data_IF_589581776992
#
_entry.id   IF_589581776992
#
_cell.length_a   1.000
_cell.length_b   1.000
_cell.length_c   1.000
_cell.angle_alpha   90.00
_cell.angle_beta   90.00
_cell.angle_gamma   90.00
#
_symmetry.space_group_name_H-M   'P 1'
#
loop_
_entity.id
_entity.type
_entity.pdbx_description
1 polymer ?
#
# COMPACT_ATOMS: atom_id res chain seq x y z
N UNK A 1 -4.43 -24.87 -4.60
CA UNK A 1 -3.23 -25.32 -4.71
C UNK A 1 -2.48 -24.39 -3.65
N UNK A 2 -3.18 -22.82 -3.97
CA UNK A 2 -2.59 -21.82 -3.38
C UNK A 2 -2.99 -21.69 -1.80
N UNK A 3 -3.91 -22.13 -1.89
CA UNK A 3 -4.79 -22.22 -0.04
C UNK A 3 -4.13 -23.11 0.82
N UNK A 4 -3.40 -24.76 0.07
CA UNK A 4 -2.80 -25.55 0.60
C UNK A 4 -1.68 -25.48 0.90
N UNK A 5 -0.96 -24.66 -0.33
CA UNK A 5 0.57 -24.23 -0.11
C UNK A 5 0.77 -22.98 1.20
N UNK A 6 -0.16 -22.23 1.29
CA UNK A 6 -0.06 -21.13 2.77
C UNK A 6 -0.60 -22.05 3.98
N UNK A 7 -1.27 -22.80 3.76
CA UNK A 7 -1.51 -23.47 5.12
C UNK A 7 -0.11 -24.64 5.76
N UNK A 8 0.29 -25.35 4.64
CA UNK A 8 1.65 -25.73 4.89
C UNK A 8 2.70 -24.76 5.45
N UNK A 9 3.43 -23.64 4.89
CA UNK A 9 3.86 -22.73 5.43
C UNK A 9 3.50 -22.25 6.55
N UNK A 10 2.27 -21.95 7.33
CA UNK A 10 1.86 -21.51 8.37
C UNK A 10 2.20 -22.16 9.34
N UNK A 11 2.34 -23.44 8.85
CA UNK A 11 2.73 -24.89 9.86
C UNK A 11 4.07 -25.11 9.82
N UNK A 12 4.62 -24.71 9.06
CA UNK A 12 6.40 -24.39 9.05
C UNK A 12 6.94 -23.29 10.27
N UNK A 13 6.31 -22.45 9.72
CA UNK A 13 6.13 -21.14 10.59
C UNK A 13 5.92 -21.37 12.40
N UNK A 14 4.74 -21.71 12.69
CA UNK A 14 4.68 -22.44 13.73
C UNK A 14 5.63 -23.58 14.25
N UNK A 15 6.32 -24.41 13.63
CA UNK A 15 7.15 -25.26 13.75
C UNK A 15 8.25 -24.39 14.50
N UNK A 16 8.87 -23.73 13.13
CA UNK A 16 10.09 -22.75 13.41
C UNK A 16 10.12 -22.08 14.86
N UNK A 17 8.87 -21.31 15.36
CA UNK A 17 8.74 -20.60 15.92
C UNK A 17 8.54 -21.30 17.72
N UNK A 18 8.00 -22.89 17.67
CA UNK A 18 8.08 -23.51 18.89
C UNK A 18 9.49 -24.15 18.62
N UNK A 19 10.51 -24.61 18.00
CA UNK A 19 11.92 -25.67 17.71
C UNK A 19 12.89 -24.58 17.65
N UNK A 20 12.87 -23.48 17.17
CA UNK A 20 13.91 -23.13 16.76
C UNK A 20 15.16 -22.42 18.21
N UNK A 21 14.68 -22.26 19.50
CA UNK A 21 15.12 -22.38 20.46
C UNK A 21 15.67 -23.34 21.02
N UNK A 22 15.24 -24.68 20.24
CA UNK A 22 15.65 -25.90 20.87
C UNK A 22 16.46 -26.43 20.18
N UNK A 23 17.24 -25.62 18.97
CA UNK A 23 18.00 -26.48 18.17
C UNK A 23 19.57 -25.39 18.53
N UNK A 24 20.68 -25.75 18.09
CA UNK A 24 21.92 -24.83 18.60
C UNK A 24 23.03 -25.24 17.18
N UNK A 25 22.27 -26.03 16.28
CA UNK A 25 23.37 -25.99 14.92
C UNK A 25 22.83 -25.81 13.77
N UNK A 26 23.64 -25.12 12.86
CA UNK A 26 23.38 -25.21 11.65
C UNK A 26 22.38 -26.46 10.57
N UNK A 27 22.65 -27.36 10.85
CA UNK A 27 22.66 -29.12 10.55
C UNK A 27 21.42 -29.20 11.17
N UNK A 28 20.91 -28.22 12.39
CA UNK A 28 19.57 -29.17 12.95
C UNK A 28 18.40 -27.79 12.49
N UNK A 29 18.98 -27.20 12.23
CA UNK A 29 18.45 -25.71 11.39
C UNK A 29 17.95 -26.38 9.47
N UNK A 30 18.94 -26.88 9.31
CA UNK A 30 18.50 -27.57 7.75
C UNK A 30 17.64 -28.42 7.91
N UNK A 31 17.74 -29.70 8.87
CA UNK A 31 16.56 -31.04 9.03
C UNK A 31 15.60 -30.07 9.77
N UNK A 32 15.24 -29.71 10.76
CA UNK A 32 13.98 -29.06 11.12
C UNK A 32 12.89 -28.37 10.68
N UNK A 33 13.45 -27.26 9.50
CA UNK A 33 13.17 -26.37 9.25
C UNK A 33 13.07 -26.28 7.10
N UNK A 34 14.51 -26.37 7.27
CA UNK A 34 14.77 -26.23 5.67
C UNK A 34 14.37 -27.33 4.47
N UNK A 35 14.47 -28.51 5.29
CA UNK A 35 14.32 -29.94 4.34
C UNK A 35 12.63 -29.67 4.29
N UNK A 36 11.53 -29.59 5.37
CA UNK A 36 10.20 -29.50 5.48
C UNK A 36 9.89 -28.45 4.25
N UNK A 37 10.71 -27.36 4.09
CA UNK A 37 10.34 -26.40 3.00
C UNK A 37 10.70 -27.10 1.45
N UNK A 38 11.47 -27.72 1.47
CA UNK A 38 11.89 -28.43 0.50
C UNK A 38 10.73 -29.43 -0.44
N UNK A 39 10.25 -29.78 0.76
CA UNK A 39 9.23 -30.84 0.92
C UNK A 39 7.48 -30.33 0.57
N UNK A 40 7.22 -29.02 1.11
CA UNK A 40 6.30 -28.16 0.92
C UNK A 40 6.08 -27.58 -0.47
N UNK A 41 7.56 -26.99 -0.99
CA UNK A 41 7.30 -27.35 -2.66
C UNK A 41 7.28 -28.43 -3.48
N UNK A 42 7.21 -29.45 -2.72
CA UNK A 42 6.41 -30.82 -3.60
C UNK A 42 8.01 -31.73 -4.26
N UNK A 43 9.04 -31.33 -3.76
CA UNK A 43 10.30 -32.47 -4.03
C UNK A 43 10.75 -32.97 -3.40
N UNK A 44 10.61 -34.39 -3.71
CA UNK A 44 11.21 -35.72 -2.81
C UNK A 44 12.37 -35.55 -1.79
N UNK A 45 12.54 -35.27 -1.00
CA UNK A 45 13.85 -35.15 0.01
C UNK A 45 14.12 -36.68 0.68
N UNK A 46 13.74 -37.36 0.00
CA UNK A 46 13.95 -38.62 0.23
C UNK A 46 14.41 -39.74 -1.15
N UNK A 47 14.40 -38.80 -2.09
CA UNK A 47 14.76 -39.59 -3.75
C UNK A 47 16.32 -38.79 -3.75
N UNK A 48 17.32 -39.08 -3.81
CA UNK A 48 18.67 -38.28 -3.77
C UNK A 48 19.30 -37.83 -5.15
N UNK A 49 17.97 -38.34 -6.28
CA UNK A 49 18.54 -37.90 -7.51
C UNK A 49 17.85 -36.65 -7.66
N UNK A 50 16.60 -36.11 -6.75
CA UNK A 50 15.68 -35.56 -6.96
C UNK A 50 16.35 -34.02 -6.20
N UNK A 51 16.79 -34.32 -4.89
CA UNK A 51 17.00 -33.77 -3.92
C UNK A 51 18.50 -33.88 -3.06
N UNK A 52 19.78 -33.48 -3.65
CA UNK A 52 20.93 -33.66 -3.30
C UNK A 52 21.15 -32.90 -1.96
N UNK A 53 21.80 -33.51 -1.04
CA UNK A 53 22.41 -33.26 0.07
C UNK A 53 24.00 -32.77 -0.33
N UNK A 54 24.31 -31.85 0.09
CA UNK A 54 25.76 -31.97 0.53
C UNK A 54 26.53 -32.10 -1.17
N UNK A 55 26.09 -31.60 -1.83
CA UNK A 55 26.35 -31.48 -3.38
C UNK A 55 27.96 -30.89 -3.44
N UNK A 56 28.65 -31.75 -4.02
CA UNK A 56 29.93 -31.06 -3.80
C UNK A 56 30.46 -29.96 -5.00
N UNK A 57 30.77 -29.07 -4.73
CA UNK A 57 31.15 -27.87 -6.26
C UNK A 57 32.35 -27.68 -5.79
N UNK A 58 33.61 -28.49 -6.26
CA UNK A 58 34.93 -28.43 -6.03
C UNK A 58 35.01 -26.47 -7.48
N UNK A 59 36.04 -25.51 -7.51
CA UNK A 59 36.06 -24.43 -7.78
C UNK A 59 37.72 -24.45 -7.71
N UNK A 60 38.17 -24.97 -8.51
CA UNK A 60 39.84 -24.58 -9.01
C UNK A 60 40.57 -25.36 -8.45
N UNK A 61 41.17 -24.61 -6.88
CA UNK A 61 42.00 -25.39 -6.35
C UNK A 61 41.78 -25.70 -4.93
N UNK A 62 40.25 -25.25 -4.70
CA UNK A 62 39.93 -25.48 -3.43
C UNK A 62 38.82 -26.95 -3.69
N UNK A 63 39.75 -27.87 -3.25
CA UNK A 63 38.24 -29.10 -2.74
C UNK A 63 37.83 -29.18 -1.63
N UNK A 64 36.33 -30.12 -2.05
CA UNK A 64 36.03 -30.04 -0.69
C UNK A 64 34.74 -29.14 -0.61
N UNK A 65 34.48 -28.11 -1.16
CA UNK A 65 33.78 -27.23 -0.96
C UNK A 65 32.07 -27.75 -1.39
N UNK A 66 30.86 -27.57 -0.58
CA UNK A 66 29.62 -28.40 -0.61
C UNK A 66 28.55 -27.66 -0.49
N UNK A 67 27.49 -27.51 -1.54
CA UNK A 67 26.06 -27.04 -0.98
C UNK A 67 24.84 -28.16 -0.29
N UNK A 68 24.24 -27.40 0.66
CA UNK A 68 23.45 -28.57 1.40
C UNK A 68 22.45 -28.98 1.05
N UNK A 69 21.80 -28.31 -0.08
CA UNK A 69 20.86 -29.20 -1.26
C UNK A 69 21.02 -28.31 -2.51
N UNK A 70 21.27 -29.43 -3.26
CA UNK A 70 20.09 -28.99 -4.85
C UNK A 70 19.44 -29.66 -5.29
N UNK A 71 18.25 -29.11 -5.88
CA UNK A 71 17.27 -29.21 -6.61
C UNK A 71 17.46 -29.82 -8.40
N UNK A 72 17.11 -31.18 -8.06
CA UNK A 72 17.12 -31.30 -9.65
C UNK A 72 16.05 -31.99 -10.19
N UNK A 73 16.01 -31.11 -12.02
CA UNK A 73 14.72 -31.64 -12.63
C UNK A 73 15.31 -32.30 -14.14
N UNK A 74 14.95 -32.98 -14.32
CA UNK A 74 15.56 -33.57 -15.71
C UNK A 74 17.13 -34.15 -15.83
N UNK A 75 17.57 -34.18 -14.62
CA UNK A 75 18.76 -34.42 -14.22
C UNK A 75 19.76 -32.97 -14.29
N UNK A 76 19.28 -32.16 -14.23
CA UNK A 76 20.06 -30.57 -14.29
C UNK A 76 19.67 -29.82 -12.76
N UNK A 77 20.16 -29.39 -12.53
CA UNK A 77 20.06 -27.91 -11.35
C UNK A 77 19.59 -26.72 -11.13
N UNK A 78 18.25 -27.17 -11.15
CA UNK A 78 17.09 -26.01 -10.65
C UNK A 78 17.25 -25.33 -10.01
N UNK A 79 17.92 -25.49 -8.78
CA UNK A 79 17.36 -24.67 -7.71
C UNK A 79 18.87 -25.08 -6.03
N UNK A 80 19.51 -24.24 -6.49
CA UNK A 80 20.37 -24.15 -5.24
C UNK A 80 19.99 -24.17 -3.73
N UNK A 81 20.25 -24.41 -2.87
CA UNK A 81 20.13 -23.79 -1.15
C UNK A 81 21.00 -23.70 -0.57
N UNK A 82 21.44 -22.57 0.19
CA UNK A 82 22.37 -22.61 1.39
C UNK A 82 21.53 -21.98 2.44
N UNK A 83 22.24 -23.11 3.79
CA UNK A 83 21.82 -22.50 5.01
C UNK A 83 22.45 -21.98 5.56
N UNK A 84 22.10 -21.65 6.58
CA UNK A 84 22.72 -20.95 7.67
C UNK A 84 21.81 -21.16 9.28
N UNK A 85 23.02 -20.71 10.73
CA UNK A 85 21.88 -21.25 11.55
C UNK A 85 20.90 -20.13 11.61
N UNK A 86 19.71 -20.46 12.48
CA UNK A 86 18.59 -19.74 12.53
C UNK A 86 18.25 -18.39 12.94
N UNK A 87 19.77 -18.45 14.10
CA UNK A 87 19.91 -16.95 14.49
C UNK A 87 20.75 -15.98 13.20
N UNK A 88 21.51 -16.61 12.47
CA UNK A 88 22.18 -15.64 11.74
C UNK A 88 21.22 -15.18 10.85
N UNK A 89 21.72 -13.77 10.28
CA UNK A 89 21.04 -12.58 9.17
C UNK A 89 21.68 -13.52 7.91
N UNK A 90 20.48 -14.01 7.24
CA UNK A 90 20.53 -14.10 5.61
C UNK A 90 21.01 -13.13 4.93
N UNK A 91 22.32 -12.52 4.86
CA UNK A 91 22.86 -11.39 3.95
C UNK A 91 23.53 -12.15 3.00
N UNK A 92 23.48 -12.07 1.63
CA UNK A 92 24.78 -12.71 0.51
C UNK A 92 26.17 -12.18 0.84
N UNK A 93 25.94 -11.10 1.20
CA UNK A 93 27.37 -10.43 1.50
C UNK A 93 28.09 -11.07 2.01
N UNK A 94 29.26 -12.09 1.37
CA UNK A 94 30.32 -13.05 1.75
C UNK A 94 29.79 -14.45 2.30
N UNK A 95 28.34 -14.83 1.36
CA UNK A 95 27.98 -15.90 1.49
C UNK A 95 28.84 -16.96 0.52
N UNK A 96 28.98 -18.54 1.19
CA UNK A 96 29.49 -19.61 0.37
C UNK A 96 28.69 -19.45 -1.16
N UNK A 97 27.49 -19.30 -1.45
CA UNK A 97 26.56 -19.50 -2.16
C UNK A 97 26.84 -18.61 -3.61
N UNK A 98 27.90 -17.29 -3.41
CA UNK A 98 28.46 -16.67 -4.70
C UNK A 98 29.50 -17.69 -5.36
N UNK A 99 30.36 -18.08 -4.79
CA UNK A 99 30.96 -19.35 -5.10
C UNK A 99 30.50 -20.32 -6.08
N UNK A 100 29.81 -20.86 -5.51
CA UNK A 100 28.91 -22.39 -5.90
C UNK A 100 28.05 -21.83 -7.07
N UNK A 101 27.76 -20.77 -7.17
CA UNK A 101 26.73 -20.48 -7.99
C UNK A 101 27.18 -20.71 -9.51
N UNK A 102 28.29 -20.27 -9.89
CA UNK A 102 29.01 -20.26 -11.21
C UNK A 102 28.96 -21.66 -11.38
N UNK A 103 29.50 -22.52 -10.67
CA UNK A 103 30.00 -23.96 -11.28
C UNK A 103 28.82 -25.19 -10.79
N UNK A 104 27.92 -24.70 -10.11
CA UNK A 104 26.75 -25.24 -9.91
C UNK A 104 25.65 -25.29 -11.40
N UNK A 105 25.54 -24.39 -12.54
CA UNK A 105 24.86 -24.54 -13.25
C UNK A 105 23.44 -23.59 -13.21
N UNK A 106 23.28 -23.72 -12.01
CA UNK A 106 21.37 -23.24 -11.55
C UNK A 106 21.58 -21.95 -12.11
N UNK A 107 20.28 -21.86 -12.61
CA UNK A 107 20.08 -20.23 -12.41
C UNK A 107 19.46 -19.67 -11.82
N UNK A 108 19.20 -20.49 -10.54
CA UNK A 108 18.59 -19.73 -9.17
C UNK A 108 19.15 -20.40 -7.80
N UNK A 109 19.11 -19.56 -6.50
CA UNK A 109 19.99 -19.47 -5.74
C UNK A 109 19.28 -19.20 -4.51
N UNK A 110 19.04 -20.06 -3.14
CA UNK A 110 18.24 -19.82 -2.46
C UNK A 110 19.37 -19.67 -1.16
N UNK A 111 19.41 -19.11 -0.37
CA UNK A 111 19.85 -18.26 1.01
C UNK A 111 19.18 -18.31 2.38
N UNK A 112 19.02 -19.14 2.79
CA UNK A 112 17.96 -19.07 4.56
C UNK A 112 18.78 -19.51 5.32
N UNK A 113 17.90 -18.96 6.34
CA UNK A 113 17.90 -19.74 8.04
C UNK A 113 16.82 -20.49 8.44
N UNK A 114 15.96 -20.56 7.85
CA UNK A 114 14.70 -21.59 8.18
C UNK A 114 13.52 -20.30 8.49
N UNK A 115 13.62 -19.04 8.55
CA UNK A 115 12.83 -18.49 8.86
C UNK A 115 12.52 -17.46 7.57
N UNK A 116 13.40 -16.99 7.05
CA UNK A 116 13.64 -16.26 5.27
C UNK A 116 14.33 -17.41 4.75
N UNK A 117 13.89 -16.58 3.40
CA UNK A 117 14.38 -17.31 2.18
C UNK A 117 14.71 -16.42 1.05
N UNK A 118 15.76 -16.10 0.83
CA UNK A 118 16.16 -15.26 -0.10
C UNK A 118 16.56 -16.03 -1.38
N UNK A 119 15.75 -15.56 -2.32
CA UNK A 119 16.02 -16.30 -3.96
C UNK A 119 16.79 -14.92 -4.55
N UNK A 120 17.62 -15.39 -5.46
CA UNK A 120 18.57 -15.13 -6.05
C UNK A 120 18.55 -15.64 -7.33
N UNK A 121 19.04 -14.78 -8.60
CA UNK A 121 19.38 -15.04 -9.68
C UNK A 121 20.06 -14.50 -10.43
N UNK A 122 20.63 -14.76 -11.54
CA UNK A 122 21.74 -14.02 -12.46
C UNK A 122 21.79 -13.43 -13.45
N UNK A 123 20.62 -12.01 -13.20
CA UNK A 123 19.54 -11.37 -13.98
C UNK A 123 20.71 -10.53 -14.56
N UNK A 124 21.95 -10.05 -14.00
CA UNK A 124 22.87 -9.26 -14.71
C UNK A 124 23.66 -9.84 -15.72
N UNK A 125 24.30 -11.17 -15.13
CA UNK A 125 25.61 -11.11 -15.93
C UNK A 125 25.00 -12.74 -15.73
N UNK A 126 25.29 -13.79 -16.85
CA UNK A 126 25.10 -14.81 -17.25
C UNK A 126 25.88 -16.09 -15.97
N UNK A 127 25.54 -16.79 -15.36
CA UNK A 127 26.12 -17.45 -14.32
C UNK A 127 27.12 -16.76 -13.55
N UNK A 128 26.53 -15.60 -12.78
CA UNK A 128 26.82 -14.23 -11.88
C UNK A 128 25.68 -14.28 -10.31
N UNK A 129 25.76 -14.72 -9.91
CA UNK A 129 24.43 -14.28 -8.93
C UNK A 129 24.34 -12.74 -8.97
N UNK A 130 23.18 -11.98 -8.80
CA UNK A 130 23.39 -11.02 -8.44
C UNK A 130 23.50 -10.37 -7.11
N UNK A 131 23.47 -9.53 -6.62
CA UNK A 131 24.14 -9.08 -4.96
C UNK A 131 23.13 -9.43 -4.21
N UNK A 132 21.69 -8.73 -4.64
CA UNK A 132 20.54 -8.75 -4.08
C UNK A 132 19.85 -9.72 -4.73
N UNK A 133 18.77 -10.27 -3.02
CA UNK A 133 17.50 -11.16 -4.12
C UNK A 133 16.70 -10.52 -5.12
N UNK A 134 15.98 -10.87 -5.66
CA UNK A 134 14.82 -10.41 -6.53
C UNK A 134 13.63 -11.02 -5.81
N UNK A 135 13.60 -12.18 -4.77
CA UNK A 135 12.21 -12.59 -4.22
C UNK A 135 12.87 -12.74 -2.61
N UNK A 136 12.20 -12.22 -1.67
CA UNK A 136 12.06 -13.16 0.00
C UNK A 136 11.09 -13.21 0.39
N UNK A 137 11.14 -14.47 0.77
CA UNK A 137 9.85 -14.98 1.90
C UNK A 137 10.30 -15.13 2.64
N UNK A 138 9.77 -14.38 4.06
CA UNK A 138 9.63 -14.50 5.24
C UNK A 138 8.40 -15.17 5.66
N UNK A 139 8.67 -16.28 6.69
CA UNK A 139 7.46 -16.85 6.89
C UNK A 139 6.78 -16.65 8.01
N UNK A 140 7.30 -15.58 8.87
CA UNK A 140 5.96 -14.80 9.66
C UNK A 140 5.11 -13.73 9.21
N UNK A 141 5.33 -13.17 7.74
CA UNK A 141 5.03 -12.63 7.05
C UNK A 141 4.18 -12.92 5.70
N UNK A 142 3.36 -14.12 5.64
CA UNK A 142 3.47 -14.77 4.33
C UNK A 142 1.84 -13.81 3.56
N UNK A 143 2.79 -13.01 2.38
CA UNK A 143 1.76 -11.97 1.57
C UNK A 143 1.46 -13.13 0.94
N UNK A 144 -0.19 -12.60 -0.16
CA UNK A 144 -0.45 -13.58 -1.08
C UNK A 144 0.33 -13.63 -2.70
N UNK A 145 0.89 -12.16 -2.51
CA UNK A 145 1.63 -12.00 -3.54
C UNK A 145 3.19 -12.84 -3.45
N UNK A 146 3.35 -13.05 -2.53
CA UNK A 146 4.26 -13.33 -2.18
C UNK A 146 4.51 -15.00 -2.44
N UNK A 147 3.13 -15.61 -2.15
CA UNK A 147 2.74 -16.81 -2.64
C UNK A 147 2.89 -17.17 -3.73
N UNK A 148 2.02 -16.04 -4.69
CA UNK A 148 2.44 -16.82 -6.38
C UNK A 148 3.27 -16.81 -7.20
N UNK A 149 4.39 -16.14 -6.52
CA UNK A 149 6.06 -16.11 -6.67
C UNK A 149 6.48 -17.87 -6.26
N UNK A 150 6.27 -17.84 -5.23
CA UNK A 150 6.29 -19.43 -4.98
C UNK A 150 6.63 -20.30 -5.58
N UNK A 151 4.72 -20.01 -5.85
CA UNK A 151 4.37 -21.43 -6.47
C UNK A 151 4.89 -21.50 -7.88
N UNK A 152 5.37 -20.77 -8.48
CA UNK A 152 6.43 -21.17 -9.76
C UNK A 152 8.20 -21.31 -9.02
N UNK A 153 7.86 -21.80 -8.32
CA UNK A 153 9.02 -22.67 -7.41
C UNK A 153 8.97 -24.37 -7.20
N UNK A 154 7.81 -24.64 -7.02
CA UNK A 154 7.19 -25.99 -6.77
C UNK A 154 7.43 -26.52 -8.03
N UNK A 155 7.54 -28.16 -7.82
CA UNK A 155 7.34 -29.05 -8.75
C UNK A 155 6.81 -28.76 -9.62
N UNK A 156 5.67 -28.73 -9.70
CA UNK A 156 4.82 -28.91 -10.61
C UNK A 156 4.82 -27.20 -11.52
N UNK A 157 5.03 -26.25 -10.52
CA UNK A 157 4.75 -24.94 -11.16
C UNK A 157 6.04 -24.49 -11.52
N UNK A 158 7.01 -25.25 -12.00
CA UNK A 158 8.59 -24.66 -12.01
C UNK A 158 8.65 -24.31 -13.57
N UNK A 159 8.97 -23.34 -14.39
CA UNK A 159 8.81 -22.26 -15.35
C UNK A 159 10.37 -21.55 -15.31
N UNK A 160 11.50 -22.24 -15.77
CA UNK A 160 12.89 -21.28 -15.52
C UNK A 160 12.50 -20.00 -16.51
N UNK A 161 11.84 -19.55 -17.64
CA UNK A 161 11.38 -18.40 -18.37
C UNK A 161 10.26 -17.80 -17.52
N UNK A 162 9.37 -18.50 -17.01
CA UNK A 162 8.10 -17.56 -16.26
C UNK A 162 9.08 -16.99 -15.00
N UNK A 163 9.96 -17.74 -14.22
CA UNK A 163 10.75 -17.15 -13.35
C UNK A 163 12.00 -16.19 -13.37
N UNK A 164 12.35 -16.38 -14.37
CA UNK A 164 13.68 -14.93 -14.95
C UNK A 164 12.57 -13.80 -14.74
N UNK A 165 11.50 -13.66 -15.80
CA UNK A 165 10.60 -12.86 -16.18
C UNK A 165 10.56 -12.35 -15.10
N UNK A 166 9.64 -12.76 -14.05
CA UNK A 166 9.02 -12.42 -12.74
C UNK A 166 10.20 -11.62 -12.03
N UNK A 167 11.19 -12.17 -12.42
CA UNK A 167 12.48 -12.03 -11.22
C UNK A 167 13.22 -10.70 -11.69
N UNK A 168 13.38 -10.48 -13.09
CA UNK A 168 13.66 -9.19 -14.05
C UNK A 168 12.74 -8.10 -13.46
N UNK A 169 11.40 -8.43 -13.64
CA UNK A 169 10.06 -6.80 -13.72
C UNK A 169 9.99 -7.05 -12.32
N UNK A 170 10.34 -7.66 -11.13
CA UNK A 170 10.36 -7.58 -9.44
C UNK A 170 11.26 -6.59 -9.10
N UNK A 171 12.78 -6.98 -10.08
CA UNK A 171 14.24 -5.65 -9.95
C UNK A 171 13.69 -4.59 -10.46
N UNK A 172 12.94 -4.38 -10.95
CA UNK A 172 12.93 -3.14 -11.60
C UNK A 172 12.03 -2.30 -10.75
N UNK A 173 10.40 -3.24 -10.51
CA UNK A 173 9.55 -2.85 -9.62
C UNK A 173 10.50 -2.04 -8.30
N UNK A 174 11.46 -2.89 -7.71
CA UNK A 174 11.42 -2.62 -6.44
C UNK A 174 12.74 -1.65 -6.37
N UNK A 175 13.78 -1.09 -7.92
CA UNK A 175 14.28 0.03 -7.94
C UNK A 175 13.34 1.06 -7.86
N UNK A 176 12.28 0.94 -8.81
CA UNK A 176 11.04 1.92 -8.88
C UNK A 176 11.01 2.42 -7.52
N UNK A 177 9.70 1.77 -6.97
CA UNK A 177 9.61 1.93 -5.48
C UNK A 177 10.54 2.69 -4.36
N UNK A 178 11.97 2.14 -4.74
CA UNK A 178 13.15 2.25 -3.88
C UNK A 178 13.30 3.80 -4.25
N UNK A 179 13.37 4.15 -5.25
CA UNK A 179 13.59 5.44 -5.74
C UNK A 179 11.96 6.65 -5.63
N UNK A 180 11.39 6.50 -5.69
CA UNK A 180 9.82 6.57 -5.40
C UNK A 180 9.71 6.88 -3.94
N UNK A 181 10.54 6.33 -2.84
CA UNK A 181 10.33 6.25 -1.69
C UNK A 181 11.42 7.13 -0.87
N UNK A 182 12.31 7.53 -2.01
CA UNK A 182 13.26 8.58 -1.74
C UNK A 182 12.52 9.86 -2.05
N UNK A 183 11.73 10.03 -3.06
CA UNK A 183 11.39 11.07 -3.40
C UNK A 183 9.66 11.32 -2.53
N UNK A 184 9.38 10.60 -1.50
CA UNK A 184 8.32 10.99 -1.14
C UNK A 184 8.97 11.40 0.27
N UNK A 185 10.29 11.19 0.80
CA UNK A 185 10.81 11.77 2.01
C UNK A 185 11.09 12.93 1.80
N UNK A 186 12.09 12.98 0.58
CA UNK A 186 12.79 14.37 0.34
C UNK A 186 12.99 14.71 -1.11
N UNK A 187 11.82 15.35 -1.93
CA UNK A 187 11.18 15.64 -3.18
C UNK A 187 12.55 16.03 -3.82
N UNK A 188 12.91 15.69 -4.95
CA UNK A 188 14.06 16.39 -5.93
C UNK A 188 13.19 17.62 -6.69
N UNK A 189 13.90 18.37 -7.46
CA UNK A 189 13.84 19.41 -8.11
C UNK A 189 13.07 19.14 -9.59
N UNK A 190 13.28 17.69 -10.12
CA UNK A 190 12.89 16.91 -11.42
C UNK A 190 11.10 16.63 -10.84
N UNK A 191 11.25 16.14 -9.55
CA UNK A 191 9.80 16.18 -9.47
C UNK A 191 8.95 16.68 -8.98
N UNK A 192 9.48 17.93 -7.78
CA UNK A 192 8.41 18.79 -7.96
C UNK A 192 7.72 19.35 -9.22
N UNK A 193 8.88 19.67 -10.47
CA UNK A 193 8.84 20.31 -11.89
C UNK A 193 7.79 19.37 -12.44
N UNK A 194 7.86 18.17 -12.48
CA UNK A 194 6.92 17.29 -12.86
C UNK A 194 5.29 17.72 -12.24
N UNK A 195 5.07 17.92 -10.67
CA UNK A 195 3.92 17.66 -9.86
C UNK A 195 3.97 19.56 -10.49
N UNK A 196 3.76 20.36 -10.12
CA UNK A 196 3.89 22.03 -10.32
C UNK A 196 3.48 22.29 -11.37
N UNK A 197 4.24 21.69 -12.75
CA UNK A 197 3.94 22.40 -14.02
C UNK A 197 2.54 21.83 -14.60
N UNK A 198 1.82 21.25 -13.79
CA UNK A 198 0.76 20.48 -14.27
C UNK A 198 -0.32 21.50 -13.97
N UNK A 199 -0.48 22.29 -12.97
CA UNK A 199 -1.47 23.59 -12.36
C UNK A 199 -0.82 25.11 -12.70
N UNK A 200 0.74 25.13 -12.64
CA UNK A 200 1.40 26.49 -12.09
C UNK A 200 1.99 26.78 -13.52
N UNK A 201 1.38 27.42 -14.35
CA UNK A 201 1.94 28.20 -15.89
C UNK A 201 3.27 29.46 -15.52
N UNK A 202 3.85 29.62 -14.62
CA UNK A 202 4.81 30.72 -14.26
C UNK A 202 5.64 29.76 -14.13
N UNK A 203 6.94 30.36 -14.60
CA UNK A 203 8.41 30.02 -14.29
C UNK A 203 8.86 29.40 -12.96
N UNK A 204 9.33 28.60 -12.77
CA UNK A 204 9.92 28.20 -11.21
C UNK A 204 11.09 28.70 -10.88
N UNK A 205 11.36 29.85 -10.62
CA UNK A 205 12.67 30.64 -10.36
C UNK A 205 12.77 29.53 -9.04
N UNK A 206 14.15 30.12 -8.38
CA UNK A 206 14.88 29.56 -7.56
C UNK A 206 14.10 29.40 -6.11
N UNK A 207 13.59 30.93 -5.84
CA UNK A 207 12.56 30.90 -4.83
C UNK A 207 11.33 30.52 -4.43
N UNK A 208 10.85 30.42 -6.08
CA UNK A 208 9.67 29.59 -6.08
C UNK A 208 9.90 28.05 -5.85
N UNK A 209 10.83 27.64 -6.60
CA UNK A 209 11.07 25.96 -5.94
C UNK A 209 11.27 25.84 -4.34
N UNK A 210 12.19 26.40 -4.12
CA UNK A 210 11.80 26.53 -2.42
C UNK A 210 10.64 25.97 -1.86
N UNK A 211 9.76 27.11 -2.00
CA UNK A 211 8.69 27.42 -1.68
C UNK A 211 7.42 25.91 -2.01
N UNK A 212 7.95 25.57 -3.36
CA UNK A 212 6.89 24.70 -3.54
C UNK A 212 7.37 22.67 -3.54
N UNK A 213 8.87 23.16 -2.65
CA UNK A 213 9.61 21.95 -2.31
C UNK A 213 8.98 22.05 -0.74
N UNK A 214 9.08 22.75 0.35
CA UNK A 214 8.43 22.42 1.00
C UNK A 214 6.92 22.29 1.30
N UNK A 215 5.77 22.69 0.41
CA UNK A 215 4.33 22.75 0.17
C UNK A 215 4.34 21.36 -0.32
N UNK A 216 4.93 20.47 -0.98
CA UNK A 216 4.94 18.98 -1.46
C UNK A 216 5.20 18.26 -0.65
N UNK A 217 6.31 18.78 0.21
CA UNK A 217 6.79 17.99 1.07
C UNK A 217 5.44 17.62 2.33
N UNK A 218 4.68 18.92 3.02
CA UNK A 218 3.39 18.73 3.35
C UNK A 218 2.47 18.01 3.08
N UNK A 219 2.29 18.67 1.56
CA UNK A 219 1.43 17.47 0.83
C UNK A 219 1.69 15.95 1.21
N UNK A 220 2.82 15.68 0.66
CA UNK A 220 2.77 14.35 0.85
C UNK A 220 3.17 13.78 1.70
N UNK A 221 3.16 14.23 3.40
CA UNK A 221 3.10 13.87 4.54
C UNK A 221 1.75 13.90 4.65
N UNK A 222 0.96 14.88 4.60
CA UNK A 222 -0.70 14.91 5.01
C UNK A 222 -1.46 13.85 4.02
N UNK A 223 -1.09 13.30 2.86
CA UNK A 223 -1.78 12.23 2.32
C UNK A 223 -1.00 11.12 2.65
N UNK A 224 -0.17 10.78 3.45
CA UNK A 224 0.30 9.15 4.03
C UNK A 224 -0.64 9.68 5.68
N UNK A 225 -0.58 10.37 6.20
CA UNK A 225 -0.96 10.27 7.65
C UNK A 225 -2.49 10.05 7.24
N UNK A 226 -3.14 10.79 5.94
CA UNK A 226 -4.76 10.38 5.75
C UNK A 226 -4.96 9.10 5.74
N UNK A 227 -4.05 8.29 4.78
CA UNK A 227 -3.93 7.09 3.89
C UNK A 227 -4.23 6.31 5.30
N UNK A 228 -2.79 6.10 6.09
CA UNK A 228 -2.46 5.90 7.32
C UNK A 228 -3.80 5.51 8.18
N UNK A 229 -4.62 6.60 8.24
CA UNK A 229 -6.15 7.16 9.18
C UNK A 229 -6.93 6.43 8.47
N UNK A 230 -7.24 6.53 7.02
CA UNK A 230 -8.15 5.69 6.67
C UNK A 230 -8.15 4.65 6.73
N UNK A 231 -6.72 3.81 6.64
CA UNK A 231 -6.97 2.71 6.92
C UNK A 231 -6.54 2.26 8.26
N UNK A 232 -6.77 2.76 9.13
CA UNK A 232 -6.59 2.55 10.14
C UNK A 232 -8.26 2.94 10.97
N UNK A 233 -8.98 3.62 10.46
CA UNK A 233 -10.32 3.43 10.40
C UNK A 233 -11.04 2.65 10.23
N UNK A 234 -10.72 2.38 8.45
CA UNK A 234 -11.61 1.36 8.05
C UNK A 234 -11.34 -0.09 9.57
N UNK A 235 -9.71 -0.15 9.37
CA UNK A 235 -10.06 -1.67 10.72
C UNK A 235 -10.36 -1.56 11.79
N UNK A 236 -10.29 0.04 12.21
CA UNK A 236 -10.69 0.29 13.74
C UNK A 236 -12.44 0.53 13.79
N UNK A 237 -13.06 0.33 12.44
CA UNK A 237 -14.59 0.74 12.31
C UNK A 237 -14.94 -0.80 12.45
N UNK A 238 -14.42 -1.62 13.04
CA UNK A 238 -14.94 -2.69 14.17
C UNK A 238 -14.96 -2.30 15.67
N UNK A 239 -14.56 -0.78 16.35
CA UNK A 239 -14.73 -0.22 17.64
C UNK A 239 -14.08 1.04 17.28
N UNK A 240 -15.50 2.25 17.53
CA UNK A 240 -15.62 3.05 17.83
C UNK A 240 -13.97 4.15 18.01
N UNK A 241 -14.62 5.59 17.54
CA UNK A 241 -13.88 7.05 18.01
C UNK A 241 -13.15 7.59 18.69
N UNK A 242 -12.50 8.36 18.50
CA UNK A 242 -11.85 9.97 19.10
C UNK A 242 -10.68 10.50 18.83
N UNK A 243 -10.70 11.70 18.38
CA UNK A 243 -9.83 12.64 17.48
C UNK A 243 -8.87 12.95 18.48
N UNK A 244 -7.51 13.31 17.34
CA UNK A 244 -6.62 14.25 17.41
C UNK A 244 -6.38 15.73 16.55
N UNK A 245 -6.70 16.73 17.15
CA UNK A 245 -5.87 17.90 16.68
C UNK A 245 -4.29 18.26 16.73
N UNK A 246 -3.52 18.56 15.77
CA UNK A 246 -3.02 19.72 16.04
C UNK A 246 -2.28 20.10 14.68
N UNK A 247 -2.37 21.63 14.87
CA UNK A 247 -1.43 22.55 14.06
C UNK A 247 -0.22 22.69 14.07
N UNK A 248 0.48 22.57 12.86
CA UNK A 248 1.48 22.89 12.68
C UNK A 248 1.51 24.46 11.21
N UNK A 249 1.59 25.89 11.53
CA UNK A 249 1.76 26.76 10.74
C UNK A 249 2.79 26.76 9.84
N UNK A 250 2.82 26.78 8.70
CA UNK A 250 3.66 27.29 7.85
C UNK A 250 3.52 28.69 7.38
N UNK A 251 4.46 29.74 7.70
CA UNK A 251 4.74 31.49 7.22
C UNK A 251 3.90 30.94 5.16
N UNK A 252 3.37 32.30 4.78
CA UNK A 252 2.90 32.87 4.08
C UNK A 252 3.57 33.57 3.07
N UNK A 253 3.70 33.95 2.01
CA UNK A 253 4.27 34.83 1.30
C UNK A 253 2.89 35.89 0.59
N UNK A 254 3.25 37.03 0.57
CA UNK A 254 2.13 38.40 0.32
C UNK A 254 1.07 38.12 -0.42
N UNK A 255 -0.07 38.34 -0.33
CA UNK A 255 -1.46 39.08 -0.47
C UNK A 255 -2.04 39.37 -1.77
N UNK A 256 -2.67 39.29 -2.29
CA UNK A 256 -3.89 39.82 -3.27
C UNK A 256 -3.67 39.46 -4.55
N UNK A 257 -4.44 38.81 -5.19
CA UNK A 257 -5.71 39.02 -6.04
C UNK A 257 -6.81 38.10 -5.86
N UNK A 258 -8.10 38.48 -5.62
CA UNK A 258 -8.80 37.10 -5.55
C UNK A 258 -9.04 35.97 -6.76
N UNK A 259 -9.96 34.97 -6.10
CA UNK A 259 -10.53 33.81 -6.80
C UNK A 259 -9.90 32.55 -6.30
N UNK A 260 -10.18 31.33 -6.10
CA UNK A 260 -11.52 31.04 -5.71
C UNK A 260 -11.72 30.35 -4.28
N UNK A 261 -12.20 30.22 -3.50
CA UNK A 261 -11.59 29.25 -1.80
C UNK A 261 -13.06 28.63 -1.87
N UNK A 262 -13.45 27.91 -2.92
CA UNK A 262 -14.91 27.06 -3.06
C UNK A 262 -14.69 25.44 -2.45
N UNK A 263 -14.61 25.49 -1.19
CA UNK A 263 -14.05 23.86 -0.68
C UNK A 263 -15.03 23.28 -0.01
N UNK A 264 -16.22 22.44 -1.06
CA UNK A 264 -16.91 22.00 -0.10
C UNK A 264 -16.56 20.88 1.03
N UNK A 265 -17.00 21.19 2.20
CA UNK A 265 -16.68 20.17 3.26
C UNK A 265 -17.56 18.84 3.45
N UNK A 266 -16.65 18.02 3.89
CA UNK A 266 -17.34 16.56 4.70
C UNK A 266 -19.02 16.97 5.27
N UNK A 267 -18.87 18.09 5.80
CA UNK A 267 -19.75 18.42 6.79
C UNK A 267 -20.92 19.13 6.04
N UNK A 268 -20.80 19.73 4.82
CA UNK A 268 -21.68 20.18 4.09
C UNK A 268 -22.44 19.34 3.26
N UNK A 269 -21.41 18.32 2.46
CA UNK A 269 -21.78 17.34 2.24
C UNK A 269 -22.80 16.20 2.88
N UNK A 270 -22.80 16.47 4.54
CA UNK A 270 -23.34 14.99 5.19
C UNK A 270 -24.70 15.96 5.42
N UNK A 271 -24.62 17.42 5.81
CA UNK A 271 -25.77 18.49 5.78
C UNK A 271 -26.64 18.09 4.92
N UNK A 272 -25.94 18.37 3.60
CA UNK A 272 -26.92 18.06 2.58
C UNK A 272 -27.74 16.68 1.86
N UNK A 273 -27.21 15.75 2.28
CA UNK A 273 -27.67 14.12 2.46
C UNK A 273 -28.95 14.59 3.48
N UNK A 274 -28.95 14.89 4.50
CA UNK A 274 -29.99 14.67 5.47
C UNK A 274 -31.24 15.81 4.78
N UNK A 275 -30.70 16.64 4.30
CA UNK A 275 -31.56 17.76 3.60
C UNK A 275 -32.34 16.83 2.51
N UNK A 276 -31.86 16.42 1.44
CA UNK A 276 -31.81 15.67 0.76
C UNK A 276 -32.94 14.66 1.07
N UNK A 277 -32.79 13.75 1.92
CA UNK A 277 -33.53 12.53 2.56
C UNK A 277 -35.05 12.81 3.27
N UNK A 278 -34.73 13.98 3.41
CA UNK A 278 -36.03 14.79 4.25
C UNK A 278 -37.06 15.07 2.75
N UNK A 279 -36.34 15.49 1.96
CA UNK A 279 -37.09 16.33 0.53
C UNK A 279 -37.40 15.19 -0.43
N UNK A 280 -36.76 14.03 -0.31
CA UNK A 280 -37.27 13.27 -0.89
C UNK A 280 -38.60 12.53 -0.77
N UNK A 281 -39.00 12.80 0.30
CA UNK A 281 -40.15 12.42 0.62
C UNK A 281 -41.77 12.87 -0.15
N UNK A 282 -41.17 13.83 -0.84
CA UNK A 282 -42.35 14.29 -2.09
C UNK A 282 -41.70 14.73 -3.13
N UNK A 283 -40.28 14.79 -3.40
CA UNK A 283 -39.47 14.91 -4.66
C UNK A 283 -38.27 13.83 -4.85
N UNK A 284 -38.63 14.08 -6.56
CA UNK A 284 -37.63 12.46 -7.00
C UNK A 284 -35.94 13.40 -7.06
N UNK A 285 -35.15 12.63 -6.26
CA UNK A 285 -33.72 13.08 -6.45
C UNK A 285 -33.00 13.81 -7.50
N UNK A 286 -33.77 13.45 -8.62
CA UNK A 286 -33.06 13.85 -9.94
C UNK A 286 -32.95 15.92 -9.75
N UNK A 287 -34.23 16.19 -9.02
CA UNK A 287 -35.10 17.80 -8.78
C UNK A 287 -34.21 18.49 -7.74
N UNK A 288 -33.16 17.89 -7.09
CA UNK A 288 -32.42 18.15 -5.61
C UNK A 288 -31.38 18.59 -6.01
N UNK A 289 -30.61 19.87 -6.43
CA UNK A 289 -29.26 20.09 -7.13
C UNK A 289 -28.55 20.77 -5.79
N UNK A 290 -27.23 20.52 -5.61
CA UNK A 290 -26.48 21.65 -4.34
C UNK A 290 -25.26 22.31 -5.16
N UNK A 291 -25.08 22.99 -4.93
CA UNK A 291 -24.46 24.58 -5.32
C UNK A 291 -23.50 24.73 -4.08
N UNK A 292 -22.09 24.98 -4.12
CA UNK A 292 -21.53 25.48 -3.57
C UNK A 292 -21.35 26.81 -3.66
N UNK A 293 -21.00 27.90 -2.45
CA UNK A 293 -20.58 29.24 -2.93
C UNK A 293 -19.94 29.85 -1.49
N UNK A 294 -18.73 30.88 -1.85
CA UNK A 294 -17.58 31.06 -0.83
C UNK A 294 -18.98 31.67 0.50
N UNK A 295 -20.14 31.61 0.50
CA UNK A 295 -20.94 32.09 1.94
C UNK A 295 -21.76 30.91 2.60
N UNK A 296 -22.10 30.06 1.65
CA UNK A 296 -23.06 28.84 1.80
C UNK A 296 -22.83 27.89 0.85
N UNK A 297 -23.35 26.44 1.38
CA UNK A 297 -23.98 25.32 0.75
C UNK A 297 -25.35 25.60 0.21
N UNK A 298 -25.38 25.87 -0.88
CA UNK A 298 -27.33 25.92 -1.43
C UNK A 298 -27.23 24.53 -1.98
N UNK A 299 -28.80 23.96 -1.40
CA UNK A 299 -29.74 23.45 -2.13
C UNK A 299 -30.70 24.06 -2.85
N UNK A 300 -31.28 23.74 -4.07
CA UNK A 300 -31.87 24.38 -4.95
C UNK A 300 -32.91 23.10 -5.64
N UNK A 301 -34.16 23.71 -6.17
CA UNK A 301 -34.72 22.83 -6.70
C UNK A 301 -34.71 23.60 -8.40
N UNK A 302 -34.83 21.99 -8.90
CA UNK A 302 -34.10 22.17 -10.47
C UNK A 302 -33.25 22.89 -11.06
N UNK A 303 -32.27 22.72 -10.32
CA UNK A 303 -30.80 23.55 -10.52
C UNK A 303 -30.98 25.00 -10.65
N UNK A 304 -31.69 25.82 -10.20
CA UNK A 304 -32.21 26.56 -10.32
C UNK A 304 -32.26 27.77 -8.95
N UNK A 305 -31.34 28.84 -9.38
CA UNK A 305 -31.30 30.08 -7.89
C UNK A 305 -32.38 30.50 -7.73
N UNK A 306 -33.63 30.58 -8.71
CA UNK A 306 -34.69 30.99 -8.20
C UNK A 306 -35.80 30.19 -7.38
N UNK A 307 -35.43 28.96 -7.36
CA UNK A 307 -36.13 28.00 -6.12
C UNK A 307 -35.06 27.10 -4.92
N UNK A 308 -34.56 28.18 -4.15
CA UNK A 308 -33.69 28.03 -3.25
C UNK A 308 -34.67 27.00 -2.49
N UNK A 309 -34.00 25.52 -1.75
CA UNK A 309 -34.63 24.80 -0.38
C UNK A 309 -34.68 25.63 0.19
N UNK A 310 -33.16 25.27 0.80
CA UNK A 310 -32.64 25.97 1.91
C UNK A 310 -31.09 26.33 1.67
N UNK A 311 -30.20 26.88 2.43
CA UNK A 311 -28.91 26.86 2.37
C UNK A 311 -28.19 26.47 3.47
N UNK A 312 -26.93 25.82 3.35
CA UNK A 312 -26.06 25.64 4.89
C UNK A 312 -24.98 26.40 5.18
N UNK A 313 -24.96 27.07 6.34
CA UNK A 313 -24.32 28.19 6.99
C UNK A 313 -23.74 27.24 7.49
N UNK A 314 -22.53 26.59 7.39
CA UNK A 314 -21.23 25.81 7.94
C UNK A 314 -19.76 26.19 8.36
N UNK A 315 -19.34 27.31 7.36
CA UNK A 315 -18.52 28.38 7.45
C UNK A 315 -18.09 28.42 8.46
N UNK A 316 -18.85 29.01 9.17
CA UNK A 316 -17.97 29.54 10.60
C UNK A 316 -18.60 28.73 12.11
N UNK A 317 -17.80 29.11 13.19
CA UNK A 317 -18.05 28.42 14.35
C UNK A 317 -19.71 28.18 14.83
N UNK A 318 -20.25 29.09 14.44
CA UNK A 318 -21.50 29.07 14.58
C UNK A 318 -22.20 28.56 13.60
N UNK A 319 -23.15 27.45 13.14
CA UNK A 319 -23.42 27.10 12.40
C UNK A 319 -25.31 27.56 12.25
N UNK A 320 -25.42 27.42 11.14
CA UNK A 320 -27.15 27.85 10.68
C UNK A 320 -27.62 26.73 9.34
N UNK A 321 -28.74 26.90 9.50
CA UNK A 321 -29.57 26.59 8.00
C UNK A 321 -30.48 27.90 8.47
N UNK A 322 -30.56 28.13 6.78
CA UNK A 322 -31.80 29.36 6.32
C UNK A 322 -32.63 28.74 5.28
N UNK A 323 -33.90 28.61 5.71
CA UNK A 323 -35.24 28.35 5.07
C UNK A 323 -35.84 29.04 5.17
N UNK A 324 -36.86 28.92 3.51
CA UNK A 324 -37.33 30.01 2.84
C UNK A 324 -38.99 29.59 2.67
N UNK A 325 -39.46 28.85 3.82
CA UNK A 325 -40.69 28.48 4.20
C UNK A 325 -41.82 29.73 3.94
N UNK A 326 -41.30 31.07 4.15
CA UNK A 326 -41.81 32.20 4.11
C UNK A 326 -42.10 32.68 2.60
N UNK A 327 -41.30 32.31 1.64
CA UNK A 327 -40.85 32.90 0.28
C UNK A 327 -39.09 32.77 0.39
N UNK A 328 -38.88 33.22 -1.04
CA UNK A 328 -37.38 32.99 -1.59
C UNK A 328 -36.79 34.73 -0.59
N UNK A 329 -37.35 35.63 -0.63
CA UNK A 329 -37.00 36.67 -0.11
C UNK A 329 -36.94 37.17 1.02
N UNK A 330 -37.54 35.76 2.01
CA UNK A 330 -37.88 36.22 3.26
C UNK A 330 -36.86 34.97 3.52
N UNK A 331 -35.61 34.47 3.57
CA UNK A 331 -35.09 33.64 3.99
C UNK A 331 -34.31 33.80 5.75
N UNK A 332 -34.82 32.65 6.77
CA UNK A 332 -34.70 32.76 8.08
C UNK A 332 -33.87 31.89 8.60
N UNK A 333 -32.50 32.69 9.13
CA UNK A 333 -31.39 31.50 9.18
C UNK A 333 -32.14 30.87 10.91
N UNK A 334 -31.62 29.93 10.91
CA UNK A 334 -32.53 29.04 12.44
C UNK A 334 -30.40 28.35 12.65
N UNK A 335 -30.72 28.95 14.16
CA UNK A 335 -29.38 28.17 14.64
C UNK A 335 -29.07 26.14 14.77
N UNK A 336 -28.04 25.58 14.70
CA UNK A 336 -28.13 24.32 14.94
C UNK A 336 -26.49 24.39 15.39
N UNK A 337 -26.45 22.97 16.62
CA UNK A 337 -25.62 22.73 17.23
C UNK A 337 -25.39 21.48 16.78
N UNK A 338 -25.63 20.68 16.37
CA UNK A 338 -25.40 19.38 15.25
C UNK A 338 -26.38 19.37 13.83
N UNK A 339 -25.76 18.81 13.07
CA UNK A 339 -25.88 18.07 12.19
C UNK A 339 -27.94 17.50 12.31
N UNK A 340 -28.03 16.69 13.06
CA UNK A 340 -29.35 16.26 13.49
C UNK A 340 -30.22 17.15 13.67
N UNK A 341 -29.88 18.52 14.03
CA UNK A 341 -30.94 19.33 14.60
C UNK A 341 -31.72 19.53 13.32
N UNK A 342 -30.90 19.63 11.76
CA UNK A 342 -31.82 19.15 10.37
C UNK A 342 -33.10 18.84 10.53
N UNK A 343 -32.99 18.33 10.94
CA UNK A 343 -34.18 16.71 11.26
C UNK A 343 -35.74 17.89 11.74
N UNK A 344 -34.89 18.59 12.92
CA UNK A 344 -36.23 19.47 13.54
C UNK A 344 -36.68 20.72 12.29
N UNK A 345 -36.08 20.63 11.18
CA UNK A 345 -37.07 21.74 10.30
C UNK A 345 -37.75 20.93 9.33
N UNK A 346 -38.18 19.67 9.67
CA UNK A 346 -38.47 19.21 8.44
C UNK A 346 -39.85 19.75 7.76
N UNK A 347 -40.73 20.14 8.62
CA UNK A 347 -41.96 20.37 7.51
C UNK A 347 -41.62 21.78 7.23
N UNK A 348 -40.87 22.95 7.61
CA UNK A 348 -40.44 24.08 6.92
C UNK A 348 -39.95 23.74 5.88
N UNK A 349 -38.77 22.40 5.48
CA UNK A 349 -38.00 22.49 4.40
C UNK A 349 -39.24 21.65 3.19
N UNK A 350 -40.01 21.10 4.08
CA UNK A 350 -41.49 20.50 3.18
C UNK A 350 -42.17 21.09 3.09
N UNK A 351 -42.57 22.55 3.18
CA UNK A 351 -43.26 23.63 3.13
C UNK A 351 -43.18 24.20 1.99
N UNK A 352 -41.56 24.66 1.96
CA UNK A 352 -40.95 25.53 1.14
C UNK A 352 -41.14 24.79 -0.68
N UNK A 353 -41.65 23.76 -0.65
CA UNK A 353 -41.99 22.72 -1.71
C UNK A 353 -43.30 23.77 -2.34
N UNK A 354 -44.43 24.17 -1.50
CA UNK A 354 -45.32 24.55 -1.90
C UNK A 354 -45.13 25.86 -2.48
N UNK A 355 -43.93 26.36 -2.25
CA UNK A 355 -43.92 27.49 -2.50
C UNK A 355 -43.47 27.61 -4.14
N UNK A 356 -43.09 26.60 -4.50
CA UNK A 356 -42.73 26.63 -6.35
C UNK A 356 -43.86 25.66 -6.97
N UNK A 357 -44.58 25.19 -6.54
CA UNK A 357 -45.55 24.75 -7.43
C UNK A 357 -46.30 25.47 -7.75
#
# INVERSE_FOLDING_TARGET
MEADLKLKLEQLHQRVDSLKEQINTEEATKNAFVMPFIQILGYDIFNPTEVIPEYICDIGTKKGEKIDYVIMKEGEPILIIECKHWKEKVDAHNSQLHRYYHVSKSRFGVLTNGHTYNFYADLEKPNIMDDKPFFTLDLSNLKDNSLKILEKFTKNGYSLEDILDSAEGLKYIKAIRSEFEKELKEPSDEFIKLLVNRFFQKPLTATRMVAFKEYSKKAISTSINESINFRLKNALDINDTIPTKENSQIATIDQDIEDSKIITTEEEIEGSQIVKAILRENLIATRIAFRDTQSYFGILLDDNNRKPLCRLHFNSANKYIELFNNGKDKGEKKPIDSLDDIYNFKKELLDTLKNYE
#
